data_IF_985807574745
#
_entry.id   IF_985807574745
#
_cell.length_a   1.000
_cell.length_b   1.000
_cell.length_c   1.000
_cell.angle_alpha   90.00
_cell.angle_beta   90.00
_cell.angle_gamma   90.00
#
_symmetry.space_group_name_H-M   'P 1'
#
loop_
_entity.id
_entity.type
_entity.pdbx_description
1 polymer ?
#
# COMPACT_ATOMS: atom_id res chain seq x y z
N UNK A 1 -7.71 -11.77 13.52
CA UNK A 1 -7.11 -12.44 13.03
C UNK A 1 -7.74 -11.62 11.61
N UNK A 2 -7.05 -12.06 10.70
CA UNK A 2 -7.48 -10.78 9.55
C UNK A 2 -7.97 -12.29 8.63
N UNK A 3 -9.10 -12.35 8.36
CA UNK A 3 -9.61 -13.53 7.44
C UNK A 3 -9.36 -13.68 6.20
N UNK A 4 -8.31 -13.29 5.77
CA UNK A 4 -7.74 -12.94 4.71
C UNK A 4 -6.64 -13.52 4.03
N UNK A 5 -5.80 -14.39 4.73
CA UNK A 5 -4.81 -15.48 4.94
C UNK A 5 -4.72 -16.19 4.06
N UNK A 6 -4.18 -16.77 2.88
CA UNK A 6 -4.06 -18.02 2.27
C UNK A 6 -3.53 -18.73 3.35
N UNK A 7 -2.57 -18.96 3.66
CA UNK A 7 -2.38 -19.56 5.03
C UNK A 7 -1.62 -18.92 6.36
N UNK A 8 -1.54 -19.98 7.33
CA UNK A 8 -1.20 -19.42 8.80
C UNK A 8 -0.13 -18.99 8.69
N UNK A 9 0.48 -17.46 9.42
CA UNK A 9 1.89 -17.46 9.73
C UNK A 9 2.50 -18.66 10.44
N UNK A 10 4.08 -18.55 9.95
CA UNK A 10 4.83 -19.89 10.27
C UNK A 10 4.43 -20.84 9.10
N UNK A 11 3.68 -21.09 8.55
CA UNK A 11 3.20 -21.97 7.29
C UNK A 11 4.81 -22.47 6.84
N UNK A 12 4.92 -23.55 6.70
CA UNK A 12 5.63 -23.94 5.96
C UNK A 12 5.73 -23.71 4.39
N UNK A 13 6.93 -23.39 3.58
CA UNK A 13 7.07 -22.52 2.64
C UNK A 13 6.17 -23.70 1.57
N UNK A 14 6.42 -24.67 1.48
CA UNK A 14 5.88 -26.34 0.25
C UNK A 14 4.42 -26.09 0.51
N UNK A 15 4.27 -26.38 1.77
CA UNK A 15 2.67 -26.34 1.93
C UNK A 15 1.77 -24.78 1.65
N UNK A 16 2.52 -23.92 1.40
CA UNK A 16 1.89 -22.70 1.29
C UNK A 16 1.40 -22.54 0.05
N UNK A 17 3.06 -23.19 -0.99
CA UNK A 17 2.72 -23.10 -2.26
C UNK A 17 2.22 -24.06 -2.67
N UNK A 18 1.84 -25.17 -2.35
CA UNK A 18 0.38 -25.74 -2.79
C UNK A 18 -0.62 -25.57 -2.62
N UNK A 19 -0.56 -24.94 -1.78
CA UNK A 19 -2.35 -24.40 -1.71
C UNK A 19 -2.24 -23.09 -2.71
N UNK A 20 -1.64 -23.09 -3.43
CA UNK A 20 -2.01 -21.50 -4.16
C UNK A 20 -1.74 -20.79 -3.40
N UNK A 21 -0.50 -20.15 -2.58
CA UNK A 21 -0.26 -19.23 -1.98
C UNK A 21 1.03 -18.73 -2.72
N UNK A 22 1.00 -17.61 -2.51
CA UNK A 22 2.12 -17.01 -2.50
C UNK A 22 2.80 -15.77 -1.61
N UNK A 23 4.09 -15.86 -0.82
CA UNK A 23 4.18 -14.80 0.01
C UNK A 23 4.63 -13.34 -0.05
N UNK A 24 4.08 -12.34 0.03
CA UNK A 24 4.33 -10.86 0.04
C UNK A 24 5.18 -10.40 1.49
N UNK A 25 6.50 -9.94 0.75
CA UNK A 25 7.48 -9.32 1.86
C UNK A 25 6.82 -8.17 2.54
N UNK A 26 6.25 -7.56 2.10
CA UNK A 26 5.67 -5.74 2.80
C UNK A 26 5.27 -6.81 4.13
N UNK A 27 4.26 -7.99 3.77
CA UNK A 27 3.70 -7.84 5.31
C UNK A 27 3.96 -8.74 5.69
N UNK A 28 5.14 -9.37 5.49
CA UNK A 28 5.55 -11.14 5.95
C UNK A 28 3.94 -12.17 6.22
N UNK A 29 3.34 -12.01 5.13
CA UNK A 29 2.09 -13.03 5.19
C UNK A 29 2.30 -14.15 4.16
N UNK A 30 1.27 -15.26 4.25
CA UNK A 30 0.82 -15.69 2.96
C UNK A 30 -0.54 -15.03 2.34
N UNK A 31 -0.68 -14.72 1.10
CA UNK A 31 -1.82 -14.60 0.55
C UNK A 31 -2.03 -15.52 -1.07
N UNK A 32 -3.04 -15.14 -1.53
CA UNK A 32 -3.43 -15.95 -2.80
C UNK A 32 -2.20 -15.58 -3.49
N UNK A 33 -2.23 -16.69 -4.17
CA UNK A 33 -1.27 -16.60 -5.49
C UNK A 33 -1.14 -14.60 -6.48
N UNK A 34 -2.24 -15.38 -7.24
CA UNK A 34 -3.04 -14.16 -8.05
C UNK A 34 -3.10 -12.77 -7.13
N UNK A 35 -3.35 -12.47 -6.13
CA UNK A 35 -3.17 -11.48 -5.42
C UNK A 35 -1.80 -10.49 -5.32
N UNK A 36 -1.03 -11.43 -5.01
CA UNK A 36 0.62 -11.08 -4.88
C UNK A 36 1.62 -11.22 -6.56
N UNK A 37 0.97 -12.01 -6.92
CA UNK A 37 1.68 -11.59 -8.23
C UNK A 37 0.62 -10.90 -9.78
N UNK A 38 -0.26 -9.88 -8.77
CA UNK A 38 -0.65 -8.91 -9.83
C UNK A 38 0.31 -7.84 -9.51
N UNK A 39 0.52 -7.46 -11.00
CA UNK A 39 1.60 -6.49 -11.83
C UNK A 39 1.68 -5.05 -10.65
N UNK A 40 0.69 -4.89 -10.20
CA UNK A 40 1.04 -3.45 -9.65
C UNK A 40 1.51 -3.73 -8.55
N UNK A 41 1.05 -5.24 -7.83
CA UNK A 41 1.00 -5.55 -6.23
C UNK A 41 3.02 -5.59 -6.36
N UNK A 42 3.38 -6.44 -7.31
CA UNK A 42 4.30 -6.66 -7.54
C UNK A 42 5.42 -5.44 -7.79
N UNK A 43 4.58 -4.46 -8.56
CA UNK A 43 5.80 -3.09 -8.43
C UNK A 43 6.04 -2.42 -6.96
N UNK A 44 4.91 -2.30 -6.27
CA UNK A 44 5.05 -2.31 -4.72
C UNK A 44 6.03 -3.22 -3.57
N UNK A 45 5.89 -4.13 -4.20
CA UNK A 45 6.77 -5.09 -3.37
C UNK A 45 8.29 -4.51 -3.68
N UNK A 46 8.55 -4.69 -5.16
CA UNK A 46 10.30 -3.85 -5.57
C UNK A 46 10.15 -3.00 -4.86
N UNK A 47 9.55 -2.09 -4.83
CA UNK A 47 9.73 -0.86 -4.58
C UNK A 47 10.04 -0.57 -3.12
N UNK A 48 9.31 -1.11 -2.40
CA UNK A 48 9.57 -1.76 -0.79
C UNK A 48 11.12 -2.03 -0.80
N UNK A 49 11.44 -3.14 -1.13
CA UNK A 49 12.48 -3.94 -1.11
C UNK A 49 13.50 -3.13 -1.50
N UNK A 50 13.55 -2.02 -3.18
CA UNK A 50 14.46 -1.41 -3.32
C UNK A 50 14.65 -0.12 -2.19
N UNK A 51 13.53 0.17 -1.48
CA UNK A 51 14.14 0.77 -0.09
C UNK A 51 14.99 0.95 0.92
N UNK A 52 15.50 -0.83 0.73
CA UNK A 52 16.55 -1.19 1.62
C UNK A 52 17.60 -1.71 1.31
N UNK A 53 18.76 -1.65 1.79
CA UNK A 53 18.75 -3.71 2.52
C UNK A 53 18.17 -3.42 4.19
N UNK A 54 17.08 -4.37 4.22
CA UNK A 54 16.04 -4.90 5.32
C UNK A 54 17.17 -5.59 6.24
N UNK A 55 17.73 -5.61 7.17
CA UNK A 55 18.11 -6.07 7.93
C UNK A 55 17.00 -6.48 9.66
N UNK A 56 17.55 -7.71 9.59
CA UNK A 56 16.10 -8.47 10.44
C UNK A 56 16.59 -9.31 11.61
N UNK A 57 16.12 -9.01 12.85
CA UNK A 57 16.67 -9.72 14.04
C UNK A 57 15.70 -10.72 14.45
N UNK A 58 15.98 -11.90 15.62
CA UNK A 58 15.79 -12.79 16.23
C UNK A 58 15.23 -11.58 17.48
N UNK A 59 15.97 -11.22 17.88
CA UNK A 59 16.18 -10.64 18.93
C UNK A 59 16.54 -9.09 18.91
N UNK A 60 16.75 -8.36 20.31
CA UNK A 60 16.26 -6.56 20.44
C UNK A 60 17.42 -6.24 19.89
N UNK A 61 18.74 -6.54 20.57
CA UNK A 61 20.04 -6.40 20.68
C UNK A 61 20.44 -6.01 19.42
N UNK A 62 20.16 -6.75 17.92
CA UNK A 62 20.24 -7.04 17.04
C UNK A 62 21.03 -8.03 16.44
N UNK A 63 21.32 -8.82 17.08
CA UNK A 63 22.94 -9.82 17.26
C UNK A 63 22.79 -10.99 16.54
N UNK A 64 21.72 -11.32 16.32
CA UNK A 64 21.10 -12.73 15.28
C UNK A 64 20.42 -12.62 14.58
N UNK A 65 20.90 -12.20 12.94
CA UNK A 65 20.18 -11.78 11.31
C UNK A 65 19.21 -13.03 11.40
N UNK A 66 17.86 -12.83 10.88
CA UNK A 66 17.51 -13.37 10.14
C UNK A 66 17.72 -13.63 8.62
N UNK A 67 17.83 -15.04 8.11
CA UNK A 67 18.05 -15.13 6.86
C UNK A 67 16.61 -14.64 5.99
N UNK A 68 17.16 -13.61 4.91
CA UNK A 68 16.38 -12.80 4.29
C UNK A 68 15.44 -14.42 3.37
N UNK A 69 15.94 -15.28 3.28
CA UNK A 69 14.70 -16.01 2.49
C UNK A 69 14.40 -17.13 3.79
N UNK A 70 14.38 -16.42 4.68
CA UNK A 70 13.05 -16.72 5.54
C UNK A 70 11.42 -16.61 5.41
N UNK A 71 11.09 -17.96 5.43
CA UNK A 71 9.45 -17.54 5.06
C UNK A 71 8.04 -17.97 6.13
N UNK A 72 9.04 -18.39 7.34
CA UNK A 72 8.20 -19.10 8.31
C UNK A 72 8.08 -18.40 9.63
N UNK A 73 8.27 -16.72 9.74
CA UNK A 73 8.42 -16.05 10.49
C UNK A 73 7.06 -15.68 11.22
N UNK A 74 7.32 -15.64 12.42
CA UNK A 74 6.34 -15.25 13.53
C UNK A 74 6.70 -14.08 14.04
N UNK A 75 7.56 -13.94 14.24
CA UNK A 75 8.28 -12.81 14.85
C UNK A 75 9.35 -12.23 14.77
N UNK A 76 9.48 -11.03 14.09
CA UNK A 76 11.02 -10.17 13.98
C UNK A 76 11.21 -9.05 14.39
N UNK A 77 12.37 -8.46 15.13
CA UNK A 77 13.06 -7.20 15.89
C UNK A 77 13.29 -6.47 14.24
N UNK A 78 12.94 -5.32 13.78
CA UNK A 78 13.23 -4.19 12.94
C UNK A 78 13.59 -2.86 13.20
N UNK A 79 14.62 -2.44 12.08
CA UNK A 79 14.86 -1.13 12.37
C UNK A 79 13.69 -0.27 12.61
N UNK A 80 13.79 0.85 13.32
CA UNK A 80 12.47 1.86 12.85
C UNK A 80 12.03 2.93 11.22
N UNK A 81 13.28 2.86 10.40
CA UNK A 81 13.73 2.73 9.24
C UNK A 81 13.09 2.15 8.80
N UNK A 82 12.81 0.85 8.54
CA UNK A 82 12.10 -0.22 8.01
C UNK A 82 10.54 -0.19 8.19
N UNK A 83 10.11 0.36 9.71
CA UNK A 83 8.84 0.30 10.37
C UNK A 83 8.14 1.11 9.78
N UNK A 84 8.77 2.51 9.57
CA UNK A 84 8.31 4.00 8.36
C UNK A 84 7.61 3.52 7.15
N UNK A 85 8.84 3.21 6.95
CA UNK A 85 8.86 2.65 5.13
C UNK A 85 7.72 1.64 4.82
N UNK A 86 7.43 0.53 5.87
CA UNK A 86 7.10 -0.48 5.67
C UNK A 86 4.78 -0.09 6.36
N UNK A 87 4.84 0.76 7.46
CA UNK A 87 4.37 1.70 6.83
C UNK A 87 3.33 2.53 6.12
N UNK A 88 4.06 3.25 5.22
CA UNK A 88 3.88 3.32 3.96
C UNK A 88 3.53 2.61 2.60
N UNK A 89 3.98 1.71 2.73
CA UNK A 89 3.87 0.60 2.12
C UNK A 89 2.34 -0.14 1.83
N UNK A 90 2.64 -0.19 3.45
CA UNK A 90 1.39 -1.25 4.08
C UNK A 90 -0.03 -0.53 3.46
N UNK A 91 -0.09 1.30 3.72
CA UNK A 91 -1.47 1.66 3.28
C UNK A 91 -1.38 2.24 1.93
N UNK A 92 -0.98 2.01 0.73
CA UNK A 92 -0.83 1.90 -0.27
C UNK A 92 -1.21 0.49 -0.71
N UNK A 93 -0.12 -0.31 -0.49
CA UNK A 93 -0.83 -2.21 -0.75
C UNK A 93 -2.54 -1.99 -0.79
N UNK A 94 -2.70 -1.48 0.65
CA UNK A 94 -4.44 -1.50 1.25
C UNK A 94 -5.13 -1.10 0.32
N UNK A 95 -4.60 0.25 -0.35
CA UNK A 95 -5.54 0.46 -0.88
C UNK A 95 -5.65 0.44 -2.36
N UNK A 96 -4.52 -0.09 -2.86
CA UNK A 96 -4.56 -0.87 -4.17
C UNK A 96 -5.06 -2.31 -4.26
N UNK A 97 -4.91 -2.66 -3.40
CA UNK A 97 -6.25 -4.09 -3.57
C UNK A 97 -7.48 -4.07 -3.25
N UNK A 98 -7.83 -2.66 -2.46
CA UNK A 98 -8.95 -2.37 -2.32
C UNK A 98 -9.73 -1.58 -3.69
N UNK A 99 -9.01 -1.03 -4.20
CA UNK A 99 -9.61 -0.36 -5.80
C UNK A 99 -9.53 -1.44 -6.80
N UNK A 100 -8.65 -2.79 -6.72
CA UNK A 100 -8.72 -3.58 -7.66
C UNK A 100 -10.13 -4.66 -7.15
N UNK A 101 -10.61 -4.54 -6.10
CA UNK A 101 -11.58 -5.18 -5.54
C UNK A 101 -11.45 -6.77 -4.93
N UNK A 102 -9.86 -6.38 -4.43
CA UNK A 102 -9.33 -7.35 -3.23
C UNK A 102 -9.84 -7.73 -1.97
N UNK A 103 -9.81 -8.29 -1.11
CA UNK A 103 -10.00 -8.13 0.45
C UNK A 103 -8.68 -7.48 0.47
N UNK A 104 -8.66 -6.33 1.47
CA UNK A 104 -7.77 -5.64 2.23
C UNK A 104 -6.70 -6.56 2.41
N UNK A 105 -5.21 -6.56 2.98
CA UNK A 105 -4.15 -7.58 3.36
C UNK A 105 -4.20 -7.24 5.03
N UNK A 106 -4.35 -6.31 4.97
CA UNK A 106 -4.53 -5.82 6.75
C UNK A 106 -5.84 -5.34 7.11
N UNK A 107 -6.16 -5.46 8.07
CA UNK A 107 -7.68 -4.92 8.59
C UNK A 107 -7.10 -3.72 9.67
N UNK A 108 -8.72 -2.96 9.47
CA UNK A 108 -8.84 -1.47 10.01
C UNK A 108 -7.54 -0.96 10.95
N UNK A 109 -7.67 -1.80 11.66
CA UNK A 109 -6.44 -1.76 13.10
C UNK A 109 -5.58 -1.25 12.63
N UNK A 110 -4.63 -2.29 11.79
CA UNK A 110 -3.33 -2.07 10.89
C UNK A 110 -3.36 -0.54 10.74
N UNK A 111 -4.37 -0.04 9.68
CA UNK A 111 -4.23 1.10 9.52
C UNK A 111 -4.49 2.38 9.96
N UNK A 112 -5.02 1.89 11.33
CA UNK A 112 -5.06 2.62 12.76
C UNK A 112 -3.38 2.93 12.98
N UNK A 113 -2.55 1.90 13.28
CA UNK A 113 -1.69 1.36 13.55
C UNK A 113 -0.51 2.45 13.07
N UNK A 114 -0.43 1.88 11.22
CA UNK A 114 0.07 2.25 10.44
C UNK A 114 0.07 4.18 10.31
N UNK A 115 -1.33 4.87 10.47
CA UNK A 115 -1.20 5.95 10.10
C UNK A 115 -0.65 6.90 11.86
N UNK A 116 -1.26 6.05 12.57
CA UNK A 116 -0.39 6.94 13.83
C UNK A 116 0.61 6.90 13.95
N UNK A 117 1.61 5.89 13.88
CA UNK A 117 2.98 5.47 13.78
C UNK A 117 3.62 6.60 13.03
N UNK A 118 3.23 6.87 12.14
CA UNK A 118 3.62 7.83 10.75
C UNK A 118 3.36 8.75 11.37
N UNK A 119 2.31 9.67 11.62
CA UNK A 119 2.16 10.87 12.56
C UNK A 119 3.17 10.97 13.69
N UNK A 120 3.70 10.41 14.85
CA UNK A 120 3.98 10.34 16.15
C UNK A 120 5.37 10.39 15.79
N UNK A 121 5.92 9.22 14.67
CA UNK A 121 7.33 9.85 14.37
C UNK A 121 7.72 11.14 13.82
N UNK A 122 7.05 11.62 13.27
CA UNK A 122 7.17 13.06 12.70
C UNK A 122 6.73 13.88 14.04
N UNK A 123 5.98 13.62 14.48
CA UNK A 123 5.73 14.87 15.79
C UNK A 123 6.69 14.65 16.89
N UNK A 124 7.39 13.18 17.02
CA UNK A 124 8.21 13.22 18.38
C UNK A 124 9.63 14.15 17.77
N UNK A 125 10.05 14.37 16.68
CA UNK A 125 11.00 14.48 15.95
C UNK A 125 10.36 15.80 14.54
N UNK A 126 10.11 16.97 14.94
CA UNK A 126 9.50 17.65 13.71
C UNK A 126 10.68 18.22 12.98
N UNK A 127 10.10 18.17 11.78
CA UNK A 127 10.69 19.26 10.44
C UNK A 127 10.70 20.67 10.68
N UNK A 128 12.21 21.59 10.63
CA UNK A 128 12.21 22.89 10.41
C UNK A 128 10.65 23.35 10.18
N UNK A 129 9.75 24.37 10.41
CA UNK A 129 9.18 24.89 9.96
C UNK A 129 7.37 23.78 10.05
N UNK A 130 7.39 23.11 10.53
CA UNK A 130 6.16 21.92 10.54
C UNK A 130 5.22 22.88 10.96
N UNK A 131 5.35 24.12 11.89
CA UNK A 131 4.01 24.77 11.88
C UNK A 131 3.13 26.07 10.65
N UNK A 132 4.68 25.95 9.99
CA UNK A 132 3.94 27.41 8.83
C UNK A 132 2.79 26.55 7.89
N UNK A 133 2.17 27.37 8.05
CA UNK A 133 0.54 27.49 6.99
C UNK A 133 1.00 27.25 6.07
N UNK A 134 -0.21 26.23 5.50
CA UNK A 134 0.10 24.89 4.42
C UNK A 134 -1.15 25.70 3.77
N UNK A 135 -1.42 26.02 2.36
CA UNK A 135 -2.33 25.52 1.38
C UNK A 135 -3.26 24.23 1.20
N UNK A 136 -4.28 24.15 1.48
CA UNK A 136 -4.96 22.72 0.79
C UNK A 136 -6.58 23.70 0.29
N UNK A 137 -5.92 23.50 -1.10
CA UNK A 137 -7.11 24.05 -2.38
C UNK A 137 -7.24 22.74 -3.13
N UNK A 138 -8.76 22.54 -3.00
CA UNK A 138 -9.43 22.07 -3.75
C UNK A 138 -9.81 22.64 -4.98
N UNK A 139 -9.18 22.54 -6.46
CA UNK A 139 -9.56 23.58 -7.33
C UNK A 139 -11.08 24.35 -7.79
N UNK A 140 -11.83 25.01 -7.45
CA UNK A 140 -13.21 24.87 -7.93
C UNK A 140 -13.19 24.73 -9.39
N UNK A 141 -14.30 23.75 -9.96
CA UNK A 141 -14.32 23.64 -10.95
C UNK A 141 -15.11 24.82 -11.58
N UNK A 142 -14.31 25.32 -12.80
CA UNK A 142 -15.02 26.63 -13.32
C UNK A 142 -16.53 26.61 -13.66
N UNK A 143 -17.00 25.28 -13.98
CA UNK A 143 -18.26 24.95 -14.24
C UNK A 143 -18.89 24.24 -13.80
N UNK A 144 -20.09 24.58 -12.31
CA UNK A 144 -20.95 23.15 -12.07
C UNK A 144 -21.42 22.60 -12.80
N UNK A 145 -20.97 21.71 -13.84
CA UNK A 145 -22.07 20.97 -14.39
C UNK A 145 -22.40 20.01 -13.36
N UNK A 146 -23.66 19.90 -13.09
CA UNK A 146 -24.84 19.01 -12.32
C UNK A 146 -24.83 17.98 -13.84
N UNK A 147 -24.52 16.79 -13.74
CA UNK A 147 -24.65 15.83 -14.83
C UNK A 147 -25.95 15.47 -14.77
N UNK A 148 -26.58 15.55 -15.37
CA UNK A 148 -28.26 15.59 -15.45
C UNK A 148 -28.20 14.09 -15.89
N UNK A 149 -28.60 13.65 -14.70
CA UNK A 149 -28.97 12.10 -14.62
C UNK A 149 -30.14 12.03 -15.72
N UNK A 150 -30.01 11.58 -17.08
CA UNK A 150 -31.00 11.11 -18.11
C UNK A 150 -32.60 11.78 -18.76
N UNK A 151 -32.04 12.39 -19.94
CA UNK A 151 -33.07 12.14 -20.89
C UNK A 151 -32.69 11.72 -21.90
N UNK A 152 -33.71 11.30 -22.37
CA UNK A 152 -33.37 10.53 -23.85
C UNK A 152 -33.04 11.42 -24.65
N UNK A 153 -32.32 10.16 -25.62
CA UNK A 153 -32.25 10.40 -27.46
C UNK A 153 -32.01 11.23 -28.09
N UNK A 154 -31.24 11.18 -29.04
CA UNK A 154 -31.58 12.17 -30.75
C UNK A 154 -31.15 13.47 -30.47
N UNK A 155 -29.81 13.66 -31.64
CA UNK A 155 -29.58 13.86 -33.09
C UNK A 155 -27.98 14.09 -32.94
N UNK A 156 -27.38 13.09 -33.31
CA UNK A 156 -25.91 13.22 -34.67
C UNK A 156 -26.24 14.59 -35.25
N UNK A 157 -25.40 15.49 -34.69
CA UNK A 157 -24.85 16.69 -36.09
C UNK A 157 -23.54 17.02 -35.51
N UNK A 158 -22.59 16.29 -36.44
CA UNK A 158 -21.14 16.89 -37.17
C UNK A 158 -21.27 18.43 -37.34
N UNK A 159 -20.67 19.37 -36.43
CA UNK A 159 -20.17 20.82 -37.47
C UNK A 159 -18.63 20.90 -37.25
N UNK A 160 -17.99 21.26 -37.77
CA UNK A 160 -16.37 21.20 -38.09
C UNK A 160 -16.54 22.91 -37.27
N UNK A 161 -14.85 22.90 -36.94
CA UNK A 161 -13.93 24.15 -37.10
C UNK A 161 -14.07 24.96 -35.80
N UNK A 162 -12.96 24.61 -34.66
CA UNK A 162 -12.08 25.83 -34.03
C UNK A 162 -10.84 25.73 -33.64
N UNK A 163 -9.78 26.00 -34.97
CA UNK A 163 -8.74 26.32 -34.97
C UNK A 163 -7.74 26.12 -33.02
N UNK A 164 -6.50 25.70 -33.50
CA UNK A 164 -5.76 25.19 -32.35
C UNK A 164 -4.69 26.92 -32.52
N UNK A 165 -4.80 26.98 -30.67
CA UNK A 165 -4.13 28.75 -30.88
C UNK A 165 -4.01 29.10 -29.35
N UNK A 166 -2.03 28.69 -29.33
CA UNK A 166 -1.35 29.31 -28.01
C UNK A 166 -1.56 30.10 -27.37
N UNK A 167 -1.80 30.70 -26.42
CA UNK A 167 -0.72 31.23 -25.40
C UNK A 167 -0.71 30.71 -23.60
#
# INVERSE_FOLDING_TARGET
>A
MSGYLCAPNGARPEVAYERGCAWDSISFHWYRRELVEDPDNQELIREFLDAGPWHRFYDAEGTVEVDPANRVLTTLWLTKREHVVHCMYTLRQTHLWLTKGFDPPFNYSHTIHCTSYLANIILESPVPDMDKLTIHAVPYPLDWQLVSTHSSRNDIELNTNTTIGQA
#
